data_IF_758209345812
#
_entry.id   IF_758209345812
#
_cell.length_a   1.000
_cell.length_b   1.000
_cell.length_c   1.000
_cell.angle_alpha   90.00
_cell.angle_beta   90.00
_cell.angle_gamma   90.00
#
_symmetry.space_group_name_H-M   'P 1'
#
loop_
_entity.id
_entity.type
_entity.pdbx_description
1 polymer ?
#
# COMPACT_ATOMS: atom_id res chain seq x y z
N UNK A 1 23.01 7.08 14.86
CA UNK A 1 21.86 7.83 15.04
C UNK A 1 21.47 8.26 14.17
N UNK A 2 20.21 8.94 13.95
CA UNK A 2 19.65 9.73 12.24
C UNK A 2 20.01 10.84 12.68
N UNK A 3 19.50 11.78 11.60
CA UNK A 3 19.66 13.21 10.93
C UNK A 3 18.41 13.46 11.26
N UNK A 4 18.19 14.82 11.48
CA UNK A 4 16.98 15.81 11.35
C UNK A 4 16.74 15.36 9.71
N UNK A 5 15.47 14.93 8.89
CA UNK A 5 14.68 15.59 7.58
C UNK A 5 13.67 15.53 7.41
N UNK A 6 13.72 16.13 6.30
CA UNK A 6 12.06 16.57 6.41
C UNK A 6 11.76 16.26 4.95
N UNK A 7 10.29 14.95 5.07
CA UNK A 7 9.83 14.43 4.27
C UNK A 7 9.37 14.94 2.54
N UNK A 8 9.48 14.66 1.31
CA UNK A 8 8.17 15.70 0.30
C UNK A 8 8.26 14.23 -0.70
N UNK A 9 6.95 13.73 -0.05
CA UNK A 9 6.50 12.78 -1.46
C UNK A 9 6.46 13.19 -2.64
N UNK A 10 6.99 12.72 -3.93
CA UNK A 10 6.48 12.76 -5.16
C UNK A 10 5.85 11.73 -5.83
N UNK A 11 5.06 11.10 -4.68
CA UNK A 11 4.54 10.07 -5.80
C UNK A 11 3.30 10.00 -5.24
N UNK A 12 1.55 9.06 -5.80
CA UNK A 12 0.61 9.27 -4.66
C UNK A 12 0.79 8.56 -3.68
N UNK A 13 1.68 6.91 -3.77
CA UNK A 13 1.98 6.43 -2.78
C UNK A 13 2.41 6.55 -1.88
N UNK A 14 3.51 7.71 -2.34
CA UNK A 14 4.17 8.34 -0.96
C UNK A 14 3.60 9.19 -0.29
N UNK A 15 2.48 9.78 -0.73
CA UNK A 15 1.90 10.78 -0.28
C UNK A 15 0.91 10.58 1.06
N UNK A 16 0.15 9.34 0.47
CA UNK A 16 -1.11 8.94 1.23
C UNK A 16 -0.59 7.47 2.45
N UNK A 17 0.64 7.56 2.13
CA UNK A 17 1.13 6.28 2.93
C UNK A 17 2.59 6.00 3.17
N UNK A 18 3.69 5.84 2.04
CA UNK A 18 4.59 5.38 2.61
C UNK A 18 5.69 6.80 3.34
N UNK A 19 5.65 8.13 3.48
CA UNK A 19 6.00 9.07 3.83
C UNK A 19 5.50 9.27 5.28
N UNK A 20 4.91 8.65 5.97
CA UNK A 20 4.00 8.65 7.05
C UNK A 20 4.83 7.15 7.94
N UNK A 21 5.10 7.52 9.37
CA UNK A 21 4.75 6.48 10.17
C UNK A 21 6.67 5.60 10.75
N UNK A 22 7.59 6.85 9.76
CA UNK A 22 8.89 6.66 10.01
C UNK A 22 9.72 5.05 9.71
N UNK A 23 8.56 4.16 9.35
CA UNK A 23 9.38 3.03 8.42
C UNK A 23 10.76 3.52 7.52
N UNK A 24 11.57 3.67 7.59
CA UNK A 24 13.05 4.00 6.95
C UNK A 24 13.76 2.40 6.62
N UNK A 25 13.80 2.06 5.40
CA UNK A 25 14.68 0.60 4.98
C UNK A 25 15.22 0.92 3.03
N UNK A 26 16.25 0.06 3.25
CA UNK A 26 16.32 -0.05 1.78
C UNK A 26 16.64 -1.83 1.44
N UNK A 27 16.51 -2.00 0.33
CA UNK A 27 16.76 -3.36 0.04
C UNK A 27 18.02 -3.39 -0.31
N UNK A 28 18.19 -4.63 0.14
CA UNK A 28 19.71 -5.19 -0.25
C UNK A 28 19.83 -6.78 -0.62
N UNK A 29 20.34 -6.77 -1.67
CA UNK A 29 20.85 -8.08 -2.00
C UNK A 29 19.86 -9.10 -2.56
N UNK A 30 18.50 -8.31 -3.25
CA UNK A 30 17.09 -8.88 -3.31
C UNK A 30 16.26 -9.32 -2.49
N UNK A 31 17.00 -9.35 -1.42
CA UNK A 31 15.44 -9.19 -0.10
C UNK A 31 14.90 -7.43 0.08
N UNK A 32 13.80 -7.38 0.37
CA UNK A 32 13.08 -5.88 0.75
C UNK A 32 13.48 -5.88 2.37
N UNK A 33 13.66 -4.55 2.37
CA UNK A 33 13.60 -3.90 3.69
C UNK A 33 14.15 -4.19 5.10
N UNK A 34 15.72 -4.92 4.22
CA UNK A 34 16.45 -5.70 4.76
C UNK A 34 17.51 -4.94 5.93
N UNK A 35 17.62 -3.92 5.79
CA UNK A 35 18.27 -2.57 6.35
C UNK A 35 17.24 -1.25 6.66
N UNK A 36 17.12 -1.09 8.09
CA UNK A 36 16.10 -0.09 8.15
C UNK A 36 16.14 0.30 9.87
N UNK A 37 15.12 1.43 10.01
CA UNK A 37 15.15 2.06 11.62
C UNK A 37 13.59 2.60 11.32
N UNK A 38 13.16 2.75 12.67
CA UNK A 38 12.27 3.51 12.92
C UNK A 38 12.71 4.92 12.95
N UNK A 39 12.49 5.90 12.12
CA UNK A 39 12.83 7.18 11.98
C UNK A 39 11.84 8.02 11.72
N UNK A 40 11.22 9.19 12.74
CA UNK A 40 10.43 9.92 12.09
C UNK A 40 11.04 11.20 11.40
N UNK A 41 10.21 11.58 10.62
CA UNK A 41 10.64 12.83 10.06
C UNK A 41 9.97 13.91 10.82
N UNK A 42 10.86 15.04 10.48
CA UNK A 42 10.62 16.05 11.73
C UNK A 42 9.66 16.40 11.05
N UNK A 43 9.37 17.05 9.49
CA UNK A 43 8.12 17.30 8.53
C UNK A 43 7.84 16.38 7.93
N UNK A 44 6.47 16.49 7.41
CA UNK A 44 6.06 15.86 5.98
C UNK A 44 5.64 17.21 5.23
N UNK A 45 5.74 17.06 4.01
CA UNK A 45 4.87 18.48 2.99
C UNK A 45 4.62 17.91 1.89
N UNK A 46 3.01 17.79 1.84
CA UNK A 46 2.81 17.14 0.92
C UNK A 46 2.04 18.42 -0.20
N UNK A 47 2.22 18.20 -1.57
CA UNK A 47 2.10 19.08 -2.49
C UNK A 47 0.99 18.14 -3.70
N UNK A 48 -0.13 18.07 -3.61
CA UNK A 48 -0.46 17.20 -4.60
C UNK A 48 -0.15 17.40 -6.28
N UNK A 49 0.11 18.90 -6.28
CA UNK A 49 0.23 19.16 -7.49
C UNK A 49 1.51 18.82 -8.36
N UNK A 50 2.48 18.33 -7.47
CA UNK A 50 3.49 17.30 -7.91
C UNK A 50 3.31 16.34 -8.57
N UNK A 51 2.11 15.88 -8.69
CA UNK A 51 1.14 14.46 -9.07
C UNK A 51 1.53 14.52 -10.60
N UNK A 52 1.20 16.13 -11.22
CA UNK A 52 0.64 16.06 -12.46
C UNK A 52 2.03 16.10 -13.76
N UNK A 53 3.17 15.15 -13.22
CA UNK A 53 3.81 14.89 -13.96
C UNK A 53 4.14 13.34 -13.43
N UNK A 54 3.20 12.58 -12.75
CA UNK A 54 3.39 11.33 -12.46
C UNK A 54 2.86 10.61 -13.48
N UNK A 55 3.06 9.65 -13.83
CA UNK A 55 2.40 8.02 -15.28
C UNK A 55 1.20 7.90 -14.70
N UNK A 56 0.42 7.82 -15.16
CA UNK A 56 -1.34 6.80 -15.24
C UNK A 56 -0.69 5.97 -14.63
N UNK A 57 -0.27 4.89 -14.71
CA UNK A 57 0.37 3.74 -14.41
C UNK A 57 0.70 3.58 -12.55
N UNK A 58 1.39 4.54 -12.53
CA UNK A 58 2.03 5.14 -11.26
C UNK A 58 1.18 5.84 -10.46
N UNK A 59 0.22 6.06 -10.40
CA UNK A 59 -0.91 6.74 -9.90
C UNK A 59 -2.24 6.22 -9.69
N UNK A 60 -2.35 5.01 -10.42
CA UNK A 60 -2.91 4.55 -9.87
C UNK A 60 -2.59 3.13 -9.21
N UNK A 61 -1.47 2.75 -8.87
CA UNK A 61 -0.62 1.89 -8.69
C UNK A 61 -0.60 2.48 -7.02
N UNK A 62 -0.32 3.87 -6.96
CA UNK A 62 -0.66 4.67 -5.37
C UNK A 62 -2.47 4.65 -4.33
N UNK A 63 -3.46 4.65 -5.46
CA UNK A 63 -4.62 4.67 -5.31
C UNK A 63 -5.20 2.72 -4.93
N UNK A 64 -4.21 1.90 -5.09
CA UNK A 64 -4.06 0.40 -4.48
C UNK A 64 -4.52 0.47 -3.09
N UNK A 65 -3.60 1.65 -2.29
CA UNK A 65 -2.77 1.79 -0.93
C UNK A 65 -4.36 2.18 -0.40
N UNK A 66 -5.20 3.47 -0.74
CA UNK A 66 -5.99 4.15 -0.36
C UNK A 66 -7.29 3.35 -0.14
N UNK A 67 -7.51 2.31 -1.51
CA UNK A 67 -8.56 1.96 -1.49
C UNK A 67 -8.57 -0.06 -0.14
N UNK A 68 -7.40 -0.01 -0.30
CA UNK A 68 -6.81 -0.63 1.27
C UNK A 68 -7.48 -0.01 2.65
N UNK A 69 -6.72 1.06 2.63
CA UNK A 69 -7.27 1.78 3.33
C UNK A 69 -8.98 1.86 3.82
N UNK A 70 -9.80 2.52 2.51
CA UNK A 70 -11.21 2.79 2.77
C UNK A 70 -11.39 0.99 2.94
N UNK A 71 -11.02 -0.04 2.67
CA UNK A 71 -11.55 -1.06 2.33
C UNK A 71 -11.50 -2.04 4.09
N UNK A 72 -10.40 -1.44 5.26
CA UNK A 72 -10.30 -1.84 6.27
C UNK A 72 -10.63 -0.75 7.40
N UNK A 73 -10.30 0.38 7.10
CA UNK A 73 -11.00 1.48 7.94
C UNK A 73 -12.02 2.30 7.63
N UNK A 74 -12.31 2.80 6.89
CA UNK A 74 -13.17 3.96 6.23
C UNK A 74 -14.29 3.43 5.22
N UNK A 75 -15.30 3.21 5.21
CA UNK A 75 -16.18 3.16 4.38
C UNK A 75 -16.48 3.73 3.37
N UNK A 76 -16.57 5.28 3.99
CA UNK A 76 -16.85 6.39 3.14
C UNK A 76 -15.82 6.86 2.42
N UNK A 77 -14.32 6.40 2.32
CA UNK A 77 -13.15 6.40 1.85
C UNK A 77 -13.26 5.69 0.60
N UNK A 78 -13.96 4.10 0.61
CA UNK A 78 -13.68 3.01 -0.11
C UNK A 78 -15.09 3.36 -0.69
N UNK A 79 -16.21 4.24 -0.61
CA UNK A 79 -17.61 4.21 -1.08
C UNK A 79 -16.87 5.62 -2.14
N UNK A 80 -16.26 5.92 -2.47
CA UNK A 80 -15.83 7.46 -3.03
C UNK A 80 -15.02 6.45 -4.30
N UNK A 81 -14.75 5.65 -4.17
CA UNK A 81 -13.90 4.34 -5.39
C UNK A 81 -15.45 3.94 -5.90
N UNK A 82 -16.33 3.57 -5.17
CA UNK A 82 -16.95 2.72 -5.99
C UNK A 82 -18.46 3.45 -6.64
N UNK A 83 -18.43 4.74 -6.08
CA UNK A 83 -20.19 5.46 -6.54
C UNK A 83 -19.24 6.80 -7.02
N UNK A 84 -17.75 7.55 -7.11
CA UNK A 84 -17.77 8.55 -7.92
C UNK A 84 -16.51 8.34 -8.84
N UNK A 85 -16.03 10.00 -9.46
CA UNK A 85 -15.18 10.22 -10.09
C UNK A 85 -14.09 10.28 -9.05
N UNK A 86 -13.44 9.67 -8.74
CA UNK A 86 -12.36 9.64 -7.66
C UNK A 86 -11.32 11.21 -8.32
N UNK A 87 -11.14 10.66 -9.15
CA UNK A 87 -10.25 12.01 -9.08
C UNK A 87 -10.88 13.45 -9.39
N UNK A 88 -12.12 13.58 -8.82
CA UNK A 88 -12.33 14.95 -8.31
C UNK A 88 -12.46 14.86 -7.02
N UNK A 89 -12.44 13.98 -6.34
CA UNK A 89 -11.94 13.78 -4.73
C UNK A 89 -10.25 13.67 -4.37
N UNK A 90 -9.56 13.88 -5.17
CA UNK A 90 -7.82 13.95 -5.14
C UNK A 90 -7.38 14.01 -3.48
N UNK A 91 -8.24 15.49 -3.17
CA UNK A 91 -8.08 16.06 -2.07
C UNK A 91 -8.61 15.56 -0.93
N UNK A 92 -9.93 15.05 -0.63
CA UNK A 92 -10.68 13.94 0.37
C UNK A 92 -9.91 13.05 0.50
N UNK A 93 -9.60 12.06 -0.71
CA UNK A 93 -9.00 10.87 -0.79
C UNK A 93 -7.60 10.68 0.13
N UNK A 94 -7.14 11.89 -0.17
CA UNK A 94 -5.43 12.12 0.58
C UNK A 94 -6.00 12.72 1.85
N UNK A 95 -6.93 13.36 2.24
CA UNK A 95 -7.12 13.94 3.65
C UNK A 95 -7.54 12.38 4.24
N UNK A 96 -8.33 11.43 3.78
CA UNK A 96 -8.99 10.17 4.89
C UNK A 96 -7.49 9.79 5.06
N UNK A 97 -6.86 9.36 3.65
CA UNK A 97 -5.77 8.21 3.98
C UNK A 97 -4.65 8.72 5.31
N UNK A 98 -4.53 10.40 5.56
CA UNK A 98 -3.86 10.70 5.98
C UNK A 98 -3.76 11.01 7.52
N UNK A 99 -5.17 10.80 7.85
CA UNK A 99 -6.19 10.68 8.78
C UNK A 99 -6.04 9.47 9.89
N UNK A 100 -6.39 8.61 8.47
CA UNK A 100 -6.23 6.82 8.75
C UNK A 100 -4.67 7.00 9.34
N UNK A 101 -3.40 7.07 8.56
CA UNK A 101 -2.56 6.61 8.42
C UNK A 101 -2.02 7.16 9.76
N UNK A 102 -1.94 8.76 10.12
CA UNK A 102 -1.33 9.45 11.33
C UNK A 102 -2.44 8.78 12.67
N UNK A 103 -3.43 8.59 12.41
CA UNK A 103 -4.65 7.86 13.80
C UNK A 103 -3.67 6.31 13.80
N UNK A 104 -3.65 5.42 13.11
CA UNK A 104 -2.85 4.37 13.45
C UNK A 104 -1.55 4.27 13.76
N UNK A 105 -0.75 5.27 13.20
CA UNK A 105 0.91 5.05 13.79
C UNK A 105 1.09 5.74 15.25
N UNK A 106 0.00 6.85 15.33
CA UNK A 106 -0.01 7.07 16.83
C UNK A 106 -0.55 6.34 18.12
N UNK A 107 -1.03 5.60 17.68
CA UNK A 107 -1.81 4.28 18.49
C UNK A 107 -0.73 3.28 18.42
N UNK A 108 -0.26 3.27 17.21
CA UNK A 108 0.98 1.85 17.30
C UNK A 108 2.02 2.31 16.28
N UNK A 109 2.91 2.48 16.63
CA UNK A 109 3.76 3.19 16.55
C UNK A 109 4.78 2.03 15.61
N UNK A 110 5.20 1.04 16.49
CA UNK A 110 6.23 -0.09 16.01
C UNK A 110 5.60 -1.34 16.06
N UNK A 111 3.87 -1.30 15.32
CA UNK A 111 3.17 -2.36 14.26
C UNK A 111 3.38 -3.86 15.29
N UNK A 112 2.92 -3.43 16.36
CA UNK A 112 2.63 -4.56 17.35
C UNK A 112 1.27 -5.17 17.19
N UNK A 113 0.13 -4.44 16.80
CA UNK A 113 -1.11 -4.17 17.29
C UNK A 113 -2.01 -3.91 15.90
N UNK A 114 -2.75 -2.74 16.00
CA UNK A 114 -3.58 -2.56 14.87
C UNK A 114 -2.89 -2.03 13.44
N UNK A 115 -2.01 -1.54 13.65
CA UNK A 115 -1.41 -1.21 12.53
C UNK A 115 -0.49 -2.48 11.55
N UNK A 116 -0.91 -3.13 12.00
CA UNK A 116 -0.43 -4.44 11.16
C UNK A 116 -2.07 -5.18 10.11
N UNK A 117 -3.16 -4.33 9.72
CA UNK A 117 -4.32 -3.74 9.29
C UNK A 117 -3.58 -3.09 8.21
N UNK A 118 -2.74 -2.32 8.25
CA UNK A 118 -2.46 -1.96 6.66
C UNK A 118 -1.81 -2.04 5.99
N UNK A 119 -1.11 -3.78 6.15
CA UNK A 119 -0.71 -4.97 5.92
C UNK A 119 -1.94 -5.55 5.15
N UNK A 120 -3.27 -5.55 4.92
CA UNK A 120 -4.04 -6.38 4.47
C UNK A 120 -3.96 -6.54 2.77
N UNK A 121 -3.59 -7.54 2.49
CA UNK A 121 -3.09 -7.84 1.03
C UNK A 121 -2.04 -8.17 1.07
N UNK A 122 -0.75 -7.97 1.61
CA UNK A 122 0.50 -7.46 1.40
C UNK A 122 1.26 -8.41 1.62
N UNK A 123 1.12 -9.98 2.35
CA UNK A 123 1.91 -11.01 2.27
C UNK A 123 1.62 -12.01 1.13
N UNK A 124 0.63 -11.38 0.13
CA UNK A 124 0.61 -12.24 -0.80
C UNK A 124 0.98 -11.01 -1.83
N UNK A 125 0.96 -10.11 -1.88
CA UNK A 125 1.50 -8.89 -2.48
C UNK A 125 2.97 -9.21 -2.67
N UNK A 126 3.68 -8.87 -2.10
CA UNK A 126 4.81 -9.50 -1.54
C UNK A 126 5.45 -10.80 -2.47
N UNK A 127 4.94 -11.71 -2.02
CA UNK A 127 4.80 -12.98 -2.92
C UNK A 127 4.97 -12.61 -4.07
N UNK A 128 4.18 -11.86 -4.61
CA UNK A 128 3.66 -11.80 -6.32
C UNK A 128 4.73 -10.84 -6.32
N UNK A 129 5.53 -10.05 -5.87
CA UNK A 129 6.04 -8.49 -6.66
C UNK A 129 8.00 -9.92 -6.09
N UNK A 130 7.95 -10.46 -5.58
CA UNK A 130 9.01 -11.51 -5.96
C UNK A 130 9.25 -12.60 -6.81
N UNK A 131 7.99 -13.06 -7.28
CA UNK A 131 7.76 -13.92 -7.78
C UNK A 131 7.73 -13.37 -9.29
N UNK A 132 7.37 -12.51 -9.94
CA UNK A 132 7.59 -11.44 -10.97
C UNK A 132 9.19 -11.07 -11.16
N UNK A 133 10.14 -10.92 -9.50
CA UNK A 133 11.18 -10.37 -10.04
C UNK A 133 11.52 -8.49 -9.95
N UNK A 134 10.65 -8.10 -9.22
CA UNK A 134 10.21 -6.78 -9.00
C UNK A 134 10.15 -5.79 -10.21
N UNK A 135 9.85 -6.76 -11.26
CA UNK A 135 9.71 -6.09 -12.58
C UNK A 135 8.75 -5.62 -13.31
N UNK A 136 7.80 -6.69 -13.26
CA UNK A 136 6.67 -6.96 -13.79
C UNK A 136 5.52 -6.19 -13.01
N UNK A 137 4.97 -6.44 -11.84
CA UNK A 137 4.31 -5.59 -11.19
C UNK A 137 4.43 -4.57 -10.74
N UNK A 138 3.51 -3.50 -10.23
CA UNK A 138 4.38 -2.77 -9.15
C UNK A 138 3.42 -3.00 -7.94
N UNK A 139 4.22 -2.44 -6.87
CA UNK A 139 3.53 -2.65 -5.33
C UNK A 139 2.72 -2.45 -5.24
N UNK A 140 1.63 -1.40 -5.58
CA UNK A 140 -0.01 -1.36 -5.46
C UNK A 140 -0.78 -2.07 -6.60
N UNK A 141 -0.26 -2.56 -7.54
CA UNK A 141 -0.59 -3.62 -8.45
C UNK A 141 -0.82 -5.40 -7.77
N UNK A 142 -0.15 -5.40 -6.80
CA UNK A 142 0.43 -6.65 -6.13
C UNK A 142 -0.51 -6.83 -4.95
N UNK A 143 -0.59 -5.42 -4.16
CA UNK A 143 -1.42 -5.40 -3.02
C UNK A 143 -2.69 -5.70 -3.10
N UNK A 144 -3.24 -5.06 -4.57
CA UNK A 144 -4.04 -5.20 -5.38
C UNK A 144 -4.86 -6.17 -5.44
N UNK A 145 -4.21 -7.09 -6.11
CA UNK A 145 -4.61 -8.34 -6.16
C UNK A 145 -4.22 -9.74 -5.34
N UNK A 146 -3.47 -9.17 -3.94
CA UNK A 146 -3.24 -10.00 -2.74
C UNK A 146 -4.24 -9.39 -1.53
N UNK A 147 -5.32 -8.27 -1.82
CA UNK A 147 -6.35 -7.94 -1.33
C UNK A 147 -7.82 -9.33 -1.68
N UNK A 148 -7.48 -9.19 -3.13
CA UNK A 148 -8.81 -10.81 -4.10
C UNK A 148 -8.07 -11.59 -3.29
N UNK A 149 -6.89 -12.11 -3.17
CA UNK A 149 -6.48 -13.08 -2.41
C UNK A 149 -7.02 -13.65 -1.22
N UNK A 150 -6.77 -13.24 -0.08
CA UNK A 150 -6.98 -13.25 0.89
C UNK A 150 -8.66 -12.73 1.23
N UNK A 151 -9.56 -11.91 1.01
CA UNK A 151 -11.17 -12.08 0.57
C UNK A 151 -11.30 -13.14 0.90
N UNK A 152 -12.51 -13.56 1.71
CA UNK A 152 -13.12 -14.84 2.29
C UNK A 152 -15.02 -14.05 1.72
N UNK A 153 -15.11 -12.91 1.90
CA UNK A 153 -16.56 -12.23 1.45
C UNK A 153 -16.72 -12.22 0.32
N UNK A 154 -17.71 -12.91 -0.38
CA UNK A 154 -18.05 -13.06 -1.64
C UNK A 154 -18.34 -11.47 -2.47
N UNK A 155 -19.26 -11.04 -1.16
CA UNK A 155 -19.64 -10.17 -1.71
C UNK A 155 -18.88 -8.79 -1.48
N UNK A 156 -18.00 -8.26 -0.32
CA UNK A 156 -17.00 -7.67 -0.22
C UNK A 156 -15.78 -7.90 -1.79
N UNK A 157 -15.93 -8.96 -2.22
CA UNK A 157 -14.48 -9.01 -3.19
C UNK A 157 -15.10 -8.81 -4.46
N UNK A 158 -16.43 -8.98 -4.97
CA UNK A 158 -17.38 -8.12 -5.79
C UNK A 158 -17.48 -6.75 -6.05
N UNK A 159 -17.11 -6.08 -4.63
CA UNK A 159 -17.13 -4.84 -4.90
C UNK A 159 -15.78 -4.03 -5.58
N UNK A 160 -14.90 -5.02 -4.12
CA UNK A 160 -13.10 -4.60 -4.37
C UNK A 160 -12.51 -4.86 -6.06
N UNK A 161 -13.10 -5.80 -6.51
CA UNK A 161 -12.86 -6.33 -7.98
C UNK A 161 -13.67 -5.33 -9.44
N UNK A 162 -14.89 -4.79 -8.64
CA UNK A 162 -15.19 -3.93 -9.84
C UNK A 162 -14.54 -2.37 -9.29
N UNK A 163 -13.77 -2.20 -8.20
CA UNK A 163 -13.09 -0.54 -7.95
C UNK A 163 -11.89 -0.90 -8.50
N UNK A 164 -10.88 -2.28 -8.46
CA UNK A 164 -10.00 -2.23 -8.56
C UNK A 164 -9.85 -2.07 -10.21
N UNK A 165 -10.65 -3.07 -11.11
CA UNK A 165 -11.01 -2.82 -12.68
C UNK A 165 -11.07 -0.88 -13.14
N UNK A 166 -11.96 -0.74 -12.34
CA UNK A 166 -11.90 0.84 -12.45
C UNK A 166 -10.94 1.67 -12.40
N UNK A 167 -10.04 1.32 -11.52
CA UNK A 167 -8.80 2.34 -11.20
C UNK A 167 -7.58 1.37 -12.14
N UNK A 168 -7.88 0.72 -13.12
CA UNK A 168 -6.78 -0.37 -14.34
C UNK A 168 -5.90 -0.78 -13.55
N UNK A 169 -6.10 -1.46 -12.19
CA UNK A 169 -5.57 -2.29 -11.56
C UNK A 169 -5.70 -3.76 -12.06
N UNK A 170 -4.91 -4.55 -11.73
CA UNK A 170 -4.68 -6.17 -12.25
C UNK A 170 -5.85 -6.33 -10.70
N UNK A 171 -6.59 -7.74 -10.80
CA UNK A 171 -7.71 -8.11 -10.24
C UNK A 171 -6.75 -9.75 -9.86
N UNK A 172 -6.05 -10.71 -10.91
CA UNK A 172 -5.50 -11.50 -10.96
C UNK A 172 -4.49 -11.58 -11.67
N UNK A 173 -3.53 -12.92 -11.08
CA UNK A 173 -2.36 -12.61 -12.29
C UNK A 173 -1.91 -14.36 -12.27
N UNK A 174 -1.28 -14.99 -13.51
CA UNK A 174 -0.68 -16.38 -13.86
C UNK A 174 0.29 -17.13 -13.04
N UNK A 175 0.52 -15.99 -11.47
CA UNK A 175 1.55 -17.09 -10.77
C UNK A 175 1.13 -18.27 -9.85
N UNK A 176 2.27 -19.21 -10.08
CA UNK A 176 2.16 -20.29 -9.49
C UNK A 176 1.59 -20.26 -8.10
N UNK A 177 0.40 -21.25 -7.97
CA UNK A 177 -0.08 -21.12 -6.73
C UNK A 177 0.89 -21.70 -5.15
N UNK A 178 1.73 -22.89 -5.67
CA UNK A 178 2.79 -23.59 -4.96
C UNK A 178 3.95 -22.65 -4.26
N UNK A 179 4.60 -21.80 -5.64
CA UNK A 179 5.64 -20.88 -5.41
C UNK A 179 5.49 -19.73 -4.77
N UNK A 180 4.44 -18.95 -5.25
CA UNK A 180 3.67 -18.05 -4.40
C UNK A 180 3.60 -18.53 -2.78
N UNK A 181 3.06 -19.53 -2.41
CA UNK A 181 2.59 -20.07 -1.20
C UNK A 181 3.99 -20.62 -0.49
N UNK A 182 5.10 -20.66 -1.21
CA UNK A 182 6.22 -20.88 -0.54
C UNK A 182 7.15 -19.68 -0.08
N UNK A 183 6.90 -18.87 -1.35
CA UNK A 183 7.26 -17.34 -1.05
C UNK A 183 6.99 -16.63 0.34
N UNK A 184 5.40 -16.58 0.95
CA UNK A 184 5.04 -16.27 1.56
C UNK A 184 5.10 -16.64 3.10
N UNK A 185 5.88 -18.14 3.05
CA UNK A 185 6.51 -18.63 4.02
C UNK A 185 7.67 -18.19 4.31
N UNK A 186 8.83 -17.88 3.12
CA UNK A 186 10.21 -17.01 3.63
C UNK A 186 9.76 -16.03 4.20
N UNK A 187 9.02 -15.51 4.02
CA UNK A 187 8.62 -13.64 4.37
C UNK A 187 8.71 -13.91 5.83
N UNK A 188 7.62 -14.70 6.31
CA UNK A 188 7.10 -14.87 7.52
C UNK A 188 8.08 -15.06 8.58
N UNK A 189 9.10 -16.10 7.62
CA UNK A 189 10.75 -16.43 8.74
C UNK A 189 11.25 -15.16 8.76
N UNK A 190 11.36 -14.25 8.25
CA UNK A 190 12.20 -13.18 7.88
C UNK A 190 11.83 -11.92 8.81
N UNK A 191 10.20 -12.21 9.30
CA UNK A 191 10.13 -11.45 10.10
C UNK A 191 10.45 -11.39 11.53
N UNK A 192 10.74 -12.74 11.98
CA UNK A 192 11.02 -13.53 13.26
C UNK A 192 11.97 -13.52 13.76
N UNK A 193 13.03 -13.32 13.45
CA UNK A 193 14.31 -13.04 13.84
C UNK A 193 15.05 -11.51 13.68
#
# INVERSE_FOLDING_TARGET
RGITYINIPTTYLSQIDSSIGGKTAIDLDGAKNCIGAFWQPDAVLIDPDVLTTLSPRQYHNGLAEAVKEGLTFDEELFAIFEHDDYAQHEEEILEHCLNIKKGVVERDERETGERKLLNFGHTYGHAYETYYGLQGYLHGECVGMGMMSILNSPELKQRLEKVLIRLQLPVSCDADKDKVLELMKNDKKANHD
#
